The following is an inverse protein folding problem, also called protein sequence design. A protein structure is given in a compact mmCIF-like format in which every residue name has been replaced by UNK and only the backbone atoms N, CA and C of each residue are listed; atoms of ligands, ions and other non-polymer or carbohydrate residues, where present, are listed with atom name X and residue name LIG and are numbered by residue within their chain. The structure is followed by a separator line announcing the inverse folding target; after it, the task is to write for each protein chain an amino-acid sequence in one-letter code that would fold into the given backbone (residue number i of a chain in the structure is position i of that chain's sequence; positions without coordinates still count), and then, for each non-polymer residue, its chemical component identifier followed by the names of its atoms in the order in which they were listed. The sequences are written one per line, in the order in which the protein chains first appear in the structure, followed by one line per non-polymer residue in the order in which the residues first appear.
data_IF_651840342703
#
_entry.id   IF_651840342703
#
_cell.length_a   1.000
_cell.length_b   1.000
_cell.length_c   1.000
_cell.angle_alpha   90.00
_cell.angle_beta   90.00
_cell.angle_gamma   90.00
#
_symmetry.space_group_name_H-M   'P 1'
#
loop_
_entity.id
_entity.type
_entity.pdbx_description
1 polymer ?
#
# COMPACT_ATOMS: atom_id res chain seq x y z
N UNK A 1 18.90 -3.08 -21.03
CA UNK A 1 17.71 -3.33 -21.68
C UNK A 1 17.08 -4.58 -21.08
N UNK A 2 16.21 -4.79 -20.87
CA UNK A 2 15.78 -5.87 -19.83
C UNK A 2 15.48 -7.05 -21.44
N UNK A 3 16.27 -8.07 -21.18
CA UNK A 3 16.31 -8.94 -22.19
C UNK A 3 14.87 -10.08 -22.18
N UNK A 4 14.73 -10.48 -20.98
CA UNK A 4 13.29 -11.05 -20.43
C UNK A 4 12.18 -10.74 -19.72
N UNK A 5 11.62 -9.80 -20.64
CA UNK A 5 10.25 -9.11 -20.37
C UNK A 5 9.51 -10.41 -21.07
N UNK A 6 9.00 -11.19 -19.89
CA UNK A 6 7.50 -11.66 -19.87
C UNK A 6 6.55 -10.60 -20.26
N UNK A 7 5.82 -10.92 -21.00
CA UNK A 7 4.14 -10.18 -21.15
C UNK A 7 2.95 -10.47 -20.40
N UNK A 8 2.89 -9.98 -19.59
CA UNK A 8 1.47 -10.91 -18.65
C UNK A 8 0.19 -10.86 -19.53
N UNK A 9 -0.62 -11.99 -19.54
CA UNK A 9 -1.49 -11.42 -20.05
C UNK A 9 -2.81 -10.74 -19.56
N UNK A 10 -3.02 -9.89 -19.95
CA UNK A 10 -4.39 -8.70 -18.58
C UNK A 10 -5.84 -9.84 -19.25
N UNK A 11 -6.33 -9.91 -17.86
CA UNK A 11 -7.34 -11.13 -17.99
C UNK A 11 -8.47 -10.18 -18.34
N UNK A 12 -9.87 -10.91 -18.43
CA UNK A 12 -10.80 -10.13 -19.50
C UNK A 12 -11.26 -8.65 -18.40
N UNK A 13 -12.40 -7.94 -18.66
CA UNK A 13 -12.77 -6.66 -17.42
C UNK A 13 -13.20 -7.53 -16.53
N UNK A 14 -14.47 -8.29 -16.90
CA UNK A 14 -15.31 -9.34 -16.46
C UNK A 14 -14.54 -9.94 -15.21
N UNK A 15 -13.49 -10.42 -15.56
CA UNK A 15 -12.42 -11.42 -14.69
C UNK A 15 -12.19 -10.48 -13.59
N UNK A 16 -11.48 -8.97 -13.77
CA UNK A 16 -10.57 -8.57 -13.08
C UNK A 16 -11.86 -7.58 -12.13
N UNK A 17 -12.70 -7.53 -12.59
CA UNK A 17 -14.48 -7.15 -11.64
C UNK A 17 -14.61 -8.01 -10.66
N UNK A 18 -14.24 -9.29 -11.01
CA UNK A 18 -14.74 -10.22 -10.14
C UNK A 18 -13.53 -10.51 -9.01
N UNK A 19 -12.30 -10.43 -9.67
CA UNK A 19 -11.08 -10.67 -8.56
C UNK A 19 -10.94 -9.90 -7.83
N UNK A 20 -10.84 -7.92 -7.99
CA UNK A 20 -10.98 -7.06 -7.51
C UNK A 20 -12.21 -7.09 -6.38
N UNK A 21 -13.46 -7.32 -6.84
CA UNK A 21 -14.68 -7.63 -5.70
C UNK A 21 -14.32 -8.61 -4.57
N UNK A 22 -13.84 -9.69 -5.11
CA UNK A 22 -13.46 -10.97 -4.19
C UNK A 22 -12.40 -10.24 -3.19
N UNK A 23 -11.48 -9.71 -3.60
CA UNK A 23 -10.22 -9.00 -2.79
C UNK A 23 -10.17 -7.68 -1.64
N UNK A 24 -11.40 -7.43 -2.24
CA UNK A 24 -12.24 -6.41 -1.53
C UNK A 24 -12.54 -6.67 0.13
N UNK A 25 -13.61 -7.78 -0.56
CA UNK A 25 -14.69 -8.52 0.47
C UNK A 25 -13.73 -9.51 1.62
N UNK A 26 -12.62 -9.55 1.03
CA UNK A 26 -11.65 -10.48 1.94
C UNK A 26 -10.56 -9.24 2.65
N UNK A 27 -10.23 -8.35 1.88
CA UNK A 27 -9.72 -7.24 2.91
C UNK A 27 -10.55 -6.42 4.21
N UNK A 28 -12.17 -6.26 3.83
CA UNK A 28 -12.50 -5.46 4.95
C UNK A 28 -12.49 -6.86 6.10
N UNK A 29 -12.66 -8.11 5.75
CA UNK A 29 -13.30 -9.26 7.00
C UNK A 29 -11.66 -9.25 7.73
N UNK A 30 -10.36 -9.49 6.71
CA UNK A 30 -8.90 -9.30 7.37
C UNK A 30 -8.80 -7.67 8.20
N UNK A 31 -9.22 -6.73 7.80
CA UNK A 31 -9.15 -5.59 8.80
C UNK A 31 -10.09 -5.87 9.97
N UNK A 32 -11.15 -6.40 10.16
CA UNK A 32 -11.42 -6.82 11.38
C UNK A 32 -10.77 -7.62 12.02
N UNK A 33 -10.66 -8.54 12.09
CA UNK A 33 -9.62 -9.86 12.32
C UNK A 33 -8.15 -9.33 12.84
N UNK A 34 -7.69 -8.45 11.96
CA UNK A 34 -6.44 -7.73 12.66
C UNK A 34 -6.69 -6.90 13.49
N UNK A 35 -7.87 -6.05 13.92
CA UNK A 35 -8.24 -5.36 15.15
C UNK A 35 -8.60 -5.87 16.02
N UNK A 36 -9.35 -6.95 16.32
CA UNK A 36 -9.46 -7.71 17.32
C UNK A 36 -8.30 -8.65 17.52
N UNK A 37 -7.21 -8.79 16.96
CA UNK A 37 -6.17 -9.60 17.20
C UNK A 37 -4.91 -8.45 17.55
N UNK A 38 -5.29 -6.94 17.55
CA UNK A 38 -4.39 -5.92 18.20
C UNK A 38 -3.52 -6.07 16.77
N UNK A 39 -3.03 -6.60 15.96
CA UNK A 39 -1.79 -6.97 15.09
C UNK A 39 -1.28 -5.67 14.17
N UNK A 40 -0.70 -4.73 14.28
CA UNK A 40 -0.04 -4.52 13.63
C UNK A 40 0.95 -4.65 12.60
N UNK A 41 0.57 -3.76 11.29
CA UNK A 41 0.58 -4.30 10.09
C UNK A 41 0.94 -2.73 9.35
N UNK A 42 2.14 -3.19 8.69
CA UNK A 42 2.37 -1.81 7.76
C UNK A 42 2.57 -2.27 6.77
N UNK A 43 2.00 -1.26 5.26
CA UNK A 43 2.39 -1.78 4.23
C UNK A 43 3.03 -0.74 3.27
N UNK A 44 4.17 -0.72 2.76
CA UNK A 44 4.96 -0.52 1.67
C UNK A 44 4.35 -0.34 0.63
N UNK A 45 4.26 0.85 -0.12
CA UNK A 45 4.17 1.12 -1.59
C UNK A 45 5.47 1.52 -2.48
N UNK A 46 6.31 0.84 -3.20
CA UNK A 46 7.71 1.29 -3.96
C UNK A 46 7.94 1.21 -5.47
N UNK A 47 8.17 2.02 -5.95
CA UNK A 47 8.36 2.01 -7.47
C UNK A 47 9.12 2.91 -8.02
N UNK A 48 8.84 3.36 -9.11
CA UNK A 48 9.39 4.26 -10.44
C UNK A 48 8.81 5.29 -10.63
N UNK A 49 8.79 6.79 -10.39
CA UNK A 49 8.25 7.30 -10.57
C UNK A 49 7.30 7.41 -11.34
N UNK A 50 5.84 8.05 -11.30
CA UNK A 50 4.97 7.58 -12.41
C UNK A 50 4.27 6.59 -12.17
N UNK A 51 4.75 5.68 -11.47
CA UNK A 51 4.28 4.36 -11.51
C UNK A 51 2.91 3.77 -11.54
N UNK A 52 2.03 4.86 -10.68
CA UNK A 52 0.89 4.83 -10.18
C UNK A 52 0.64 4.31 -9.03
N UNK A 53 2.12 4.64 -8.23
CA UNK A 53 1.72 4.00 -6.52
C UNK A 53 0.47 4.72 -6.09
N UNK A 54 0.55 6.18 -6.13
CA UNK A 54 -0.50 6.79 -5.38
C UNK A 54 -1.85 6.22 -5.62
N UNK A 55 -2.49 6.41 -7.00
CA UNK A 55 -3.21 5.68 -7.64
C UNK A 55 -4.14 4.19 -6.77
N UNK A 56 -3.01 3.67 -6.97
CA UNK A 56 -3.17 2.23 -5.98
C UNK A 56 -3.50 2.40 -4.74
N UNK A 57 -2.78 2.93 -4.01
CA UNK A 57 -2.74 3.18 -2.70
C UNK A 57 -4.42 3.97 -2.13
N UNK A 58 -4.55 4.91 -3.43
CA UNK A 58 -6.01 5.50 -2.98
C UNK A 58 -7.17 4.52 -3.44
N UNK A 59 -7.03 3.06 -4.44
CA UNK A 59 -7.83 2.72 -4.71
C UNK A 59 -8.14 0.92 -3.29
N UNK A 60 -6.97 1.07 -2.77
CA UNK A 60 -6.87 -0.26 -1.68
C UNK A 60 -7.36 0.68 -0.49
N UNK A 61 -7.51 1.94 0.27
CA UNK A 61 -7.83 3.00 1.21
C UNK A 61 -8.85 3.10 1.02
N UNK A 62 -9.92 3.52 0.09
CA UNK A 62 -11.22 3.52 0.02
C UNK A 62 -12.26 2.31 0.42
N UNK A 63 -11.23 0.76 0.57
CA UNK A 63 -12.00 -0.07 0.75
C UNK A 63 -11.70 -0.10 1.82
N UNK A 64 -11.08 0.26 2.87
CA UNK A 64 -11.06 -0.22 4.16
C UNK A 64 -11.17 1.26 5.31
N UNK A 65 -11.84 0.78 6.07
CA UNK A 65 -12.52 1.56 7.21
C UNK A 65 -11.21 2.73 8.14
N UNK A 66 -11.86 4.05 7.30
CA UNK A 66 -10.47 5.35 7.69
C UNK A 66 -10.01 5.48 9.11
N UNK A 67 -10.74 4.50 9.83
CA UNK A 67 -10.04 4.73 11.39
C UNK A 67 -9.71 3.99 11.82
N UNK A 68 -9.12 2.40 11.31
CA UNK A 68 -8.06 1.95 11.42
C UNK A 68 -6.56 1.81 10.56
N UNK A 69 -6.47 2.88 10.18
CA UNK A 69 -5.50 2.90 9.25
C UNK A 69 -4.59 4.39 9.06
N UNK A 70 -3.60 4.57 8.72
CA UNK A 70 -2.54 5.88 8.62
C UNK A 70 -1.93 5.73 7.34
N UNK A 71 -1.76 7.01 6.66
CA UNK A 71 -1.18 6.87 5.41
C UNK A 71 0.24 7.87 5.83
N UNK A 72 1.36 7.53 5.51
CA UNK A 72 2.55 8.05 5.54
C UNK A 72 2.57 8.47 4.29
N UNK A 73 3.01 9.66 4.01
CA UNK A 73 3.80 10.36 3.48
C UNK A 73 5.36 10.70 3.55
N UNK A 74 6.63 10.79 2.98
CA UNK A 74 7.66 11.13 3.30
C UNK A 74 8.28 11.92 2.45
N UNK A 75 8.58 12.97 3.13
CA UNK A 75 8.96 14.34 2.47
C UNK A 75 10.86 14.31 2.56
N UNK A 76 11.28 14.98 1.81
CA UNK A 76 12.79 15.22 1.99
C UNK A 76 12.92 15.22 3.68
N UNK A 77 14.54 14.93 3.77
CA UNK A 77 14.34 14.96 5.21
C UNK A 77 14.79 16.23 5.70
N UNK A 78 14.48 16.33 6.58
CA UNK A 78 14.86 18.46 7.44
C UNK A 78 16.07 17.67 8.17
N UNK A 79 16.51 19.09 8.41
CA UNK A 79 18.00 18.85 9.24
C UNK A 79 17.84 18.29 10.12
N UNK A 80 16.98 18.36 10.91
CA UNK A 80 17.18 17.32 12.32
C UNK A 80 16.78 16.41 12.13
N UNK A 81 15.94 15.35 11.48
CA UNK A 81 16.18 14.16 10.47
C UNK A 81 17.75 13.60 10.36
N UNK A 82 18.08 14.36 9.43
CA UNK A 82 19.75 14.02 8.94
C UNK A 82 20.57 13.89 10.24
N UNK A 83 20.15 14.89 11.47
CA UNK A 83 21.03 14.27 12.41
C UNK A 83 20.64 13.13 13.19
N UNK A 84 19.74 12.42 13.29
CA UNK A 84 19.53 11.06 13.59
C UNK A 84 20.14 9.79 12.64
N UNK A 85 19.89 8.85 12.81
CA UNK A 85 19.91 7.40 12.61
C UNK A 85 18.97 7.61 11.45
N UNK A 86 19.60 7.00 10.38
CA UNK A 86 18.15 6.81 9.03
C UNK A 86 17.45 6.61 8.97
N UNK A 87 16.64 5.42 10.14
CA UNK A 87 15.48 4.69 10.54
C UNK A 87 14.33 5.81 11.16
N UNK A 88 14.88 6.69 12.20
CA UNK A 88 14.64 7.33 13.25
C UNK A 88 13.31 8.14 12.55
N UNK A 89 12.93 8.35 11.54
CA UNK A 89 12.08 9.32 10.53
C UNK A 89 10.67 8.38 10.38
N UNK A 90 11.08 6.98 10.46
CA UNK A 90 10.51 5.77 9.87
C UNK A 90 9.38 5.58 10.54
N UNK A 91 9.77 5.17 12.15
CA UNK A 91 9.58 4.72 13.62
C UNK A 91 9.19 6.38 14.49
N UNK A 92 9.06 7.37 14.48
CA UNK A 92 9.18 8.26 15.56
C UNK A 92 7.83 9.18 14.52
N UNK A 93 6.58 8.25 14.18
CA UNK A 93 5.43 9.60 13.62
C UNK A 93 4.04 9.11 14.22
#
# INVERSE_FOLDING_TARGET
MLKDWNKMELPSDEEIENRLKAARDKLVKQQIMMKEKKLPVIVLFEGWGAAGKGSVLGKVIKNIDPRFFKVAVMDEPTDEEKRKPFLYRHFIK
#
